data_IF_259866184261
#
_entry.id   IF_259866184261
#
_cell.length_a   1.000
_cell.length_b   1.000
_cell.length_c   1.000
_cell.angle_alpha   90.00
_cell.angle_beta   90.00
_cell.angle_gamma   90.00
#
_symmetry.space_group_name_H-M   'P 1'
#
loop_
_entity.id
_entity.type
_entity.pdbx_description
1 polymer ?
#
# COMPACT_ATOMS: atom_id res chain seq x y z
N UNK A 1 -14.15 -16.51 0.70
CA UNK A 1 -14.19 -15.40 -0.32
C UNK A 1 -13.98 -13.68 0.54
N UNK A 2 -14.20 -13.95 1.98
CA UNK A 2 -14.01 -12.65 2.36
C UNK A 2 -12.74 -12.17 2.63
N UNK A 3 -11.54 -13.51 3.00
CA UNK A 3 -9.81 -12.60 2.35
C UNK A 3 -9.76 -12.46 0.77
N UNK A 4 -10.10 -12.97 0.17
CA UNK A 4 -9.84 -11.83 -0.82
C UNK A 4 -10.07 -10.92 -1.23
N UNK A 5 -11.48 -10.57 -1.00
CA UNK A 5 -12.17 -8.87 -0.97
C UNK A 5 -11.12 -8.43 0.45
N UNK A 6 -10.66 -8.54 1.31
CA UNK A 6 -9.99 -8.33 2.34
C UNK A 6 -8.47 -7.65 1.63
N UNK A 7 -7.66 -8.85 0.80
CA UNK A 7 -6.39 -8.60 -0.17
C UNK A 7 -6.85 -7.36 -1.04
N UNK A 8 -7.95 -7.43 -1.74
CA UNK A 8 -8.20 -6.33 -2.87
C UNK A 8 -8.72 -5.15 -2.69
N UNK A 9 -9.54 -4.81 -1.19
CA UNK A 9 -9.43 -3.73 -0.48
C UNK A 9 -8.16 -3.03 -0.25
N UNK A 10 -7.33 -4.00 0.06
CA UNK A 10 -5.88 -3.30 1.09
C UNK A 10 -5.04 -2.68 -0.33
N UNK A 11 -5.46 -3.39 -1.18
CA UNK A 11 -4.58 -2.95 -2.71
C UNK A 11 -5.12 -1.89 -3.33
N UNK A 12 -5.99 -1.83 -3.30
CA UNK A 12 -6.94 -0.33 -3.55
C UNK A 12 -6.85 0.57 -2.39
N UNK A 13 -6.59 0.76 -1.42
CA UNK A 13 -5.83 1.50 -0.05
C UNK A 13 -4.47 1.92 -0.49
N UNK A 14 -3.56 0.71 -0.50
CA UNK A 14 -2.49 1.11 -0.62
C UNK A 14 -1.69 1.72 -2.14
N UNK A 15 -2.66 1.99 -2.95
CA UNK A 15 -2.82 2.88 -4.47
C UNK A 15 -2.42 4.04 -4.11
N UNK A 16 -3.82 4.70 -2.95
CA UNK A 16 -4.00 6.19 -2.29
C UNK A 16 -3.22 6.05 -1.51
N UNK A 17 -2.95 5.04 -0.80
CA UNK A 17 -1.36 5.89 0.35
C UNK A 17 -0.26 6.06 -0.15
N UNK A 18 -0.13 5.04 -1.59
CA UNK A 18 1.33 5.72 -2.13
C UNK A 18 1.25 7.13 -3.23
N UNK A 19 0.06 7.50 -3.63
CA UNK A 19 0.02 8.59 -4.42
C UNK A 19 0.22 9.65 -3.07
N UNK A 20 -1.10 9.48 -1.97
CA UNK A 20 -0.65 9.93 -1.03
C UNK A 20 0.49 10.87 -0.05
N UNK A 21 1.65 9.30 -0.24
CA UNK A 21 2.95 9.82 0.38
C UNK A 21 3.69 10.25 -0.83
N UNK A 22 3.87 9.99 -1.95
CA UNK A 22 4.98 9.74 -2.66
C UNK A 22 4.14 10.82 -4.24
N UNK A 23 3.42 10.52 -4.67
CA UNK A 23 2.53 11.27 -5.54
C UNK A 23 3.15 12.72 -5.64
N UNK A 24 3.59 13.09 -4.61
CA UNK A 24 3.77 14.18 -4.89
C UNK A 24 5.08 15.47 -5.25
N UNK A 25 6.34 13.94 -5.04
CA UNK A 25 7.98 14.27 -5.26
C UNK A 25 7.42 14.30 -7.01
N UNK A 26 6.32 13.71 -7.67
CA UNK A 26 6.50 13.65 -8.71
C UNK A 26 5.75 14.67 -9.27
N UNK A 27 5.29 15.89 -8.63
CA UNK A 27 4.43 16.73 -9.22
C UNK A 27 5.60 17.89 -9.78
N UNK A 28 6.94 17.68 -9.62
CA UNK A 28 7.96 18.67 -10.33
C UNK A 28 8.11 18.16 -11.81
N UNK A 29 7.23 17.66 -12.58
CA UNK A 29 7.14 17.38 -13.63
C UNK A 29 5.97 17.81 -14.08
N UNK A 30 4.77 17.79 -13.28
CA UNK A 30 3.68 19.08 -13.43
C UNK A 30 3.32 19.93 -13.24
N UNK A 31 3.28 21.01 -14.53
CA UNK A 31 3.98 22.43 -14.88
C UNK A 31 2.67 23.09 -13.57
N UNK A 32 1.65 22.88 -13.49
CA UNK A 32 0.40 23.36 -12.64
C UNK A 32 0.54 22.97 -11.03
N UNK A 33 1.17 21.98 -10.56
CA UNK A 33 1.25 22.02 -9.36
C UNK A 33 2.78 22.26 -8.63
N UNK A 34 3.49 23.00 -9.69
CA UNK A 34 4.72 24.02 -9.21
C UNK A 34 4.47 25.00 -8.10
N UNK A 35 3.12 25.76 -8.37
CA UNK A 35 3.06 26.54 -7.36
C UNK A 35 2.11 26.22 -5.89
N UNK A 36 1.94 25.06 -5.83
CA UNK A 36 1.45 24.53 -4.68
C UNK A 36 2.45 24.48 -3.60
N UNK A 37 2.64 25.56 -2.44
CA UNK A 37 2.96 25.46 -1.47
C UNK A 37 2.90 24.33 -0.41
N UNK A 38 3.74 23.90 0.63
CA UNK A 38 3.78 22.81 1.57
C UNK A 38 2.27 23.00 1.82
N UNK A 39 1.76 23.72 2.32
CA UNK A 39 0.56 23.30 3.00
C UNK A 39 -0.22 23.02 1.75
N UNK A 40 -0.59 23.21 0.82
CA UNK A 40 -1.33 22.52 -0.26
C UNK A 40 -0.73 21.31 -0.61
N UNK A 41 0.19 20.73 -0.67
CA UNK A 41 0.51 19.15 -0.50
C UNK A 41 0.06 18.65 0.57
N UNK A 42 -0.08 19.25 1.56
CA UNK A 42 -0.33 18.51 2.68
C UNK A 42 -2.09 18.31 2.70
N UNK A 43 -2.77 19.47 2.46
CA UNK A 43 -4.63 19.15 2.17
C UNK A 43 -4.82 17.92 1.00
N UNK A 44 -4.01 18.38 -0.08
CA UNK A 44 -4.37 17.41 -1.23
C UNK A 44 -3.58 15.54 -0.40
N UNK A 45 -2.63 15.36 0.01
CA UNK A 45 -2.63 14.06 0.50
C UNK A 45 -3.29 14.02 1.74
N UNK A 46 -3.49 14.62 2.57
CA UNK A 46 -4.97 14.19 3.60
C UNK A 46 -6.24 14.18 2.85
N UNK A 47 -6.73 14.52 1.60
CA UNK A 47 -7.83 14.26 0.83
C UNK A 47 -7.29 12.47 0.39
N UNK A 48 -6.08 12.62 0.13
CA UNK A 48 -5.92 10.99 -0.60
C UNK A 48 -6.06 10.30 0.58
N UNK A 49 -5.42 10.67 1.28
CA UNK A 49 -5.51 9.39 2.75
C UNK A 49 -6.78 9.38 3.41
N UNK A 50 -7.62 10.06 2.89
CA UNK A 50 -9.37 9.81 3.60
C UNK A 50 -10.06 9.03 2.88
N UNK A 51 -9.51 8.72 1.26
CA UNK A 51 -9.67 7.54 0.54
C UNK A 51 -9.56 6.44 0.86
N UNK A 52 -8.27 6.35 1.10
CA UNK A 52 -7.29 5.35 1.61
C UNK A 52 -7.93 4.69 2.25
N UNK A 53 -8.29 5.50 3.74
CA UNK A 53 -8.95 4.69 4.94
C UNK A 53 -10.32 4.37 4.59
N UNK A 54 -11.17 4.76 3.75
CA UNK A 54 -12.50 4.26 3.12
C UNK A 54 -12.32 3.00 2.60
N UNK A 55 -11.06 2.22 2.43
CA UNK A 55 -10.73 1.11 1.74
C UNK A 55 -10.03 0.36 3.13
N UNK A 56 -9.15 0.70 3.49
CA UNK A 56 -8.72 0.45 4.49
C UNK A 56 -9.27 -0.32 5.75
N UNK A 57 -10.25 0.15 6.27
CA UNK A 57 -10.71 0.35 7.48
C UNK A 57 -11.99 -1.07 7.09
N UNK A 58 -12.98 -1.17 5.87
CA UNK A 58 -13.56 -2.40 5.24
C UNK A 58 -12.36 -3.24 5.56
N UNK A 59 -11.28 -3.57 4.70
CA UNK A 59 -10.60 -4.32 4.52
C UNK A 59 -10.22 -5.79 6.03
N UNK A 60 -9.45 -4.07 6.94
CA UNK A 60 -9.74 -4.78 8.33
C UNK A 60 -10.89 -5.41 8.85
N UNK A 61 -11.46 -4.66 9.32
CA UNK A 61 -12.89 -5.26 9.86
C UNK A 61 -13.50 -6.76 9.31
N UNK A 62 -13.32 -7.08 7.76
CA UNK A 62 -13.92 -7.85 6.89
C UNK A 62 -12.91 -8.88 6.88
N UNK A 63 -11.69 -8.55 6.80
CA UNK A 63 -10.56 -9.74 7.70
C UNK A 63 -10.00 -9.82 8.71
N UNK A 64 -10.58 -9.46 9.77
CA UNK A 64 -10.45 -9.73 10.96
C UNK A 64 -11.26 -10.78 11.83
N UNK A 65 -10.34 -11.85 12.79
CA UNK A 65 -10.94 -12.80 13.09
C UNK A 65 -12.07 -12.47 14.22
N UNK A 66 -11.84 -11.86 14.85
CA UNK A 66 -12.72 -11.28 15.62
C UNK A 66 -14.21 -10.62 15.45
N UNK A 67 -13.67 -10.36 14.25
CA UNK A 67 -15.06 -9.97 13.31
C UNK A 67 -15.83 -10.85 12.15
N UNK A 68 -15.45 -12.08 12.54
CA UNK A 68 -15.72 -13.33 11.66
C UNK A 68 -14.94 -13.28 10.55
N UNK A 69 -13.93 -12.82 10.17
CA UNK A 69 -13.04 -13.33 9.27
C UNK A 69 -11.83 -14.25 9.57
N UNK A 70 -10.95 -14.21 8.60
CA UNK A 70 -10.22 -15.19 8.34
C UNK A 70 -8.64 -15.27 8.94
N UNK A 71 -8.48 -14.13 8.80
CA UNK A 71 -7.01 -13.24 9.48
C UNK A 71 -7.06 -12.90 11.06
N UNK A 72 -5.70 -13.15 11.86
CA UNK A 72 -5.67 -12.66 12.80
C UNK A 72 -4.94 -11.05 12.60
N UNK A 73 -4.82 -10.39 14.07
CA UNK A 73 -4.13 -9.16 13.64
C UNK A 73 -3.01 -8.57 13.40
N UNK A 74 -1.97 -10.03 13.58
CA UNK A 74 -0.58 -10.30 12.92
C UNK A 74 -0.38 -10.36 11.52
N UNK A 75 -1.26 -11.45 11.07
CA UNK A 75 -1.46 -11.68 9.56
C UNK A 75 -1.92 -10.72 8.81
N UNK A 76 -2.94 -9.81 9.16
CA UNK A 76 -3.63 -8.95 8.38
C UNK A 76 -2.57 -7.66 8.43
N UNK A 77 -1.70 -7.23 9.31
CA UNK A 77 -1.02 -6.34 9.35
C UNK A 77 0.85 -6.85 8.12
N UNK A 78 0.99 -7.98 8.36
CA UNK A 78 1.53 -8.42 7.43
C UNK A 78 1.25 -8.93 5.86
N UNK A 79 0.57 -9.27 5.94
CA UNK A 79 -0.49 -9.09 4.54
C UNK A 79 -0.82 -7.10 3.60
N UNK A 80 -0.51 -6.50 5.09
CA UNK A 80 -1.20 -5.23 4.25
C UNK A 80 0.86 -4.89 3.97
N UNK A 81 1.74 -5.12 4.79
CA UNK A 81 3.02 -4.79 4.74
C UNK A 81 3.76 -5.18 3.12
N UNK A 82 3.37 -6.75 2.59
CA UNK A 82 3.29 -7.30 1.09
C UNK A 82 2.75 -6.60 0.25
N UNK A 83 1.77 -6.32 0.62
CA UNK A 83 0.42 -5.50 -0.39
C UNK A 83 1.41 -3.36 -0.23
N UNK A 84 1.03 -3.38 0.22
CA UNK A 84 2.00 -1.83 0.38
C UNK A 84 3.07 -1.84 -0.12
N UNK A 85 4.43 -2.54 -0.19
CA UNK A 85 5.75 -2.99 -0.61
C UNK A 85 5.54 -3.36 -2.63
N UNK A 86 4.31 -4.32 -3.24
CA UNK A 86 4.05 -4.73 -3.83
C UNK A 86 3.60 -3.54 -4.57
N UNK A 87 2.87 -2.81 -4.29
CA UNK A 87 2.27 -1.79 -4.68
C UNK A 87 2.86 -0.34 -4.93
N UNK A 88 3.37 -0.02 -3.85
CA UNK A 88 4.57 1.11 -4.13
C UNK A 88 5.39 0.67 -5.03
N UNK A 89 6.44 -0.66 -5.07
CA UNK A 89 7.18 -1.19 -6.44
C UNK A 89 6.55 -1.08 -7.64
N UNK A 90 5.29 -1.14 -8.10
CA UNK A 90 4.58 -1.05 -9.07
C UNK A 90 4.12 0.24 -9.52
N UNK A 91 3.75 0.86 -8.59
CA UNK A 91 3.70 2.44 -8.85
C UNK A 91 4.88 2.95 -9.33
N UNK A 92 6.65 2.81 -8.46
CA UNK A 92 7.46 3.50 -8.70
C UNK A 92 8.13 2.86 -10.13
N UNK A 93 7.67 1.86 -10.65
CA UNK A 93 8.29 0.97 -11.66
C UNK A 93 7.40 2.04 -12.97
N UNK A 94 6.22 1.56 -12.88
CA UNK A 94 5.16 1.61 -14.26
C UNK A 94 4.64 3.33 -14.17
N UNK A 95 4.43 3.64 -12.78
CA UNK A 95 3.60 4.85 -13.06
C UNK A 95 4.53 6.53 -12.58
N UNK A 96 5.39 6.20 -11.46
CA UNK A 96 6.52 7.72 -11.13
C UNK A 96 7.27 7.36 -12.75
N UNK A 97 7.61 6.35 -13.05
CA UNK A 97 8.85 5.61 -14.01
C UNK A 97 10.45 6.41 -13.72
N UNK A 98 10.73 6.31 -12.56
CA UNK A 98 11.66 6.53 -11.46
C UNK A 98 12.62 5.87 -11.12
N UNK A 99 12.53 4.91 -11.33
CA UNK A 99 13.46 3.39 -10.64
C UNK A 99 13.52 2.42 -12.16
N UNK A 100 14.29 1.98 -12.49
CA UNK A 100 14.38 -0.04 -13.31
C UNK A 100 14.43 -0.58 -12.35
N UNK A 101 13.92 -1.38 -12.34
CA UNK A 101 13.59 -2.63 -11.30
C UNK A 101 15.09 -3.38 -11.51
N UNK A 102 16.27 -2.95 -10.66
CA UNK A 102 17.35 -3.76 -10.27
C UNK A 102 16.73 -5.28 -9.28
N UNK A 103 18.18 -5.99 -9.71
CA UNK A 103 18.03 -7.29 -9.01
C UNK A 103 18.03 -6.98 -7.23
N UNK A 104 18.26 -6.11 -6.67
CA UNK A 104 18.41 -6.02 -5.65
C UNK A 104 16.32 -5.87 -5.02
N UNK A 105 15.61 -5.74 -5.51
CA UNK A 105 14.42 -5.44 -5.79
C UNK A 105 13.81 -6.71 -6.05
N UNK A 106 14.46 -7.51 -6.86
CA UNK A 106 13.66 -9.28 -6.85
C UNK A 106 13.95 -9.62 -5.39
N UNK A 107 15.21 -9.93 -4.79
CA UNK A 107 15.41 -10.14 -3.68
C UNK A 107 15.00 -9.52 -2.63
N UNK A 108 14.96 -8.60 -2.51
CA UNK A 108 13.57 -8.27 -1.47
C UNK A 108 12.38 -8.56 -1.39
N UNK A 109 11.25 -8.74 -3.06
CA UNK A 109 10.43 -9.39 -3.26
C UNK A 109 10.35 -11.24 -2.32
N UNK A 110 11.24 -11.97 -2.54
CA UNK A 110 11.76 -13.06 -1.82
C UNK A 110 11.59 -13.30 -0.79
N UNK A 111 12.53 -12.23 -0.02
CA UNK A 111 12.22 -12.49 1.10
C UNK A 111 10.97 -11.50 2.15
N UNK A 112 10.13 -11.13 1.17
CA UNK A 112 9.06 -10.51 1.99
C UNK A 112 7.95 -11.84 1.71
N UNK A 113 8.17 -12.86 1.02
CA UNK A 113 7.72 -14.10 0.49
C UNK A 113 7.89 -14.76 1.74
N UNK A 114 9.22 -15.22 2.17
CA UNK A 114 9.81 -15.92 2.87
C UNK A 114 9.51 -15.56 4.49
N UNK A 115 8.99 -13.58 4.54
CA UNK A 115 8.58 -13.06 6.22
C UNK A 115 6.95 -13.81 5.98
N UNK A 116 6.49 -13.74 5.04
CA UNK A 116 4.89 -14.12 4.86
C UNK A 116 5.05 -15.90 5.40
N UNK A 117 5.66 -16.89 4.97
CA UNK A 117 5.92 -17.99 5.25
C UNK A 117 5.87 -18.36 6.59
N UNK A 118 7.21 -17.86 7.27
CA UNK A 118 7.68 -18.05 8.56
C UNK A 118 6.42 -17.03 9.43
N UNK A 119 5.85 -16.10 9.32
CA UNK A 119 4.49 -15.93 10.13
C UNK A 119 2.90 -16.59 10.00
N UNK A 120 3.14 -17.40 8.72
CA UNK A 120 1.98 -18.26 8.76
C UNK A 120 1.85 -19.11 9.66
N UNK A 121 3.12 -19.93 9.67
CA UNK A 121 3.74 -21.20 10.03
C UNK A 121 3.28 -21.48 11.50
N UNK A 122 2.40 -22.15 12.13
CA UNK A 122 2.36 -22.27 13.45
C UNK A 122 3.18 -23.27 14.06
N UNK A 123 4.03 -22.64 14.90
CA UNK A 123 4.81 -24.01 15.58
C UNK A 123 3.81 -24.52 17.04
#
# INVERSE_FOLDING_TARGET
MKGFYTILLLTISNLFMTFAWYGHLQFKKITWLHGLGLVGVILISWGLAFFEYVFQVPANRLGFEENGGPFSLFQLKVIQEVVSLTVFTLCAVYVFKTDKLGWNHLVGFGLLVAAVYVIFRKW
#
